data_IF_740976485766
#
_entry.id   IF_740976485766
#
_cell.length_a   1.000
_cell.length_b   1.000
_cell.length_c   1.000
_cell.angle_alpha   90.00
_cell.angle_beta   90.00
_cell.angle_gamma   90.00
#
_symmetry.space_group_name_H-M   'P 1'
#
loop_
_entity.id
_entity.type
_entity.pdbx_description
1 polymer ?
#
# COMPACT_ATOMS: atom_id res chain seq x y z
N UNK A 1 -11.43 -14.03 27.26
CA UNK A 1 -12.27 -12.86 26.62
C UNK A 1 -13.55 -13.74 25.50
N UNK A 2 -14.24 -12.89 25.46
CA UNK A 2 -15.44 -13.39 24.59
C UNK A 2 -15.22 -13.33 23.35
N UNK A 3 -14.27 -12.63 22.41
CA UNK A 3 -13.85 -12.75 20.90
C UNK A 3 -12.20 -11.59 21.24
N UNK A 4 -11.89 -11.96 19.31
CA UNK A 4 -11.17 -10.93 19.41
C UNK A 4 -11.03 -10.51 17.76
N UNK A 5 -9.73 -9.29 17.81
CA UNK A 5 -10.23 -8.43 16.65
C UNK A 5 -8.36 -8.90 16.67
N UNK A 6 -7.86 -9.56 15.40
CA UNK A 6 -6.53 -9.45 14.81
C UNK A 6 -6.26 -8.61 14.00
N UNK A 7 -5.60 -7.65 14.17
CA UNK A 7 -5.15 -6.20 13.21
C UNK A 7 -4.19 -6.49 12.13
N UNK A 8 -3.69 -7.92 11.79
CA UNK A 8 -3.20 -8.74 10.68
C UNK A 8 -3.03 -9.94 10.96
N UNK A 9 -2.75 -10.99 10.24
CA UNK A 9 -2.10 -12.38 10.11
C UNK A 9 -1.38 -12.47 9.24
N UNK A 10 -0.26 -13.68 9.17
CA UNK A 10 0.91 -13.94 8.69
C UNK A 10 0.07 -15.08 7.50
N UNK A 11 0.70 -16.05 7.19
CA UNK A 11 0.65 -16.77 6.18
C UNK A 11 0.54 -17.68 7.33
N UNK A 12 -0.20 -19.14 7.49
CA UNK A 12 -0.04 -19.70 9.08
C UNK A 12 0.07 -19.59 10.11
N UNK A 13 -0.43 -18.46 10.39
CA UNK A 13 -0.45 -17.74 11.67
C UNK A 13 -0.67 -18.24 13.22
N UNK A 14 0.14 -18.52 14.01
CA UNK A 14 -0.22 -19.34 15.18
C UNK A 14 -1.60 -19.01 16.05
N UNK A 15 -1.60 -17.35 16.21
CA UNK A 15 -2.19 -17.05 17.05
C UNK A 15 -3.82 -17.17 16.32
N UNK A 16 -3.84 -17.48 14.86
CA UNK A 16 -5.08 -18.18 14.22
C UNK A 16 -5.63 -19.70 14.76
N UNK A 17 -4.20 -20.36 14.91
CA UNK A 17 -4.32 -21.54 15.23
C UNK A 17 -4.98 -21.75 16.70
N UNK A 18 -4.11 -21.05 17.48
CA UNK A 18 -4.58 -20.95 19.02
C UNK A 18 -6.30 -20.74 19.30
N UNK A 19 -6.65 -19.53 18.76
CA UNK A 19 -7.56 -19.18 18.60
C UNK A 19 -9.36 -20.24 18.33
N UNK A 20 -8.52 -20.57 16.90
CA UNK A 20 -9.58 -22.16 16.87
C UNK A 20 -9.53 -23.53 17.91
N UNK A 21 -8.11 -23.61 17.98
CA UNK A 21 -8.63 -24.47 19.26
C UNK A 21 -9.11 -24.11 20.42
N UNK A 22 -9.51 -22.70 20.91
CA UNK A 22 -9.93 -22.48 22.27
C UNK A 22 -11.59 -21.99 21.57
N UNK A 23 -11.77 -22.84 20.94
CA UNK A 23 -13.37 -22.01 19.70
C UNK A 23 -13.29 -20.75 20.09
N UNK A 24 -12.56 -19.88 20.24
CA UNK A 24 -12.54 -18.26 20.39
C UNK A 24 -13.43 -17.81 19.20
N UNK A 25 -14.52 -17.09 19.21
CA UNK A 25 -14.93 -16.18 18.28
C UNK A 25 -13.57 -15.18 17.67
N UNK A 26 -13.49 -14.66 16.59
CA UNK A 26 -12.11 -13.93 15.90
C UNK A 26 -12.69 -13.15 14.46
N UNK A 27 -12.40 -11.92 14.47
CA UNK A 27 -12.71 -11.31 13.41
C UNK A 27 -10.85 -11.04 12.44
N UNK A 28 -10.73 -11.43 11.43
CA UNK A 28 -9.43 -10.17 10.99
C UNK A 28 -10.13 -9.40 10.29
N UNK A 29 -8.62 -8.47 10.63
CA UNK A 29 -8.44 -7.00 10.35
C UNK A 29 -7.49 -7.04 8.78
N UNK A 30 -7.66 -7.41 7.56
CA UNK A 30 -6.74 -7.73 6.40
C UNK A 30 -7.07 -8.72 6.20
N UNK A 31 -6.36 -9.66 4.95
CA UNK A 31 -6.72 -10.87 4.20
C UNK A 31 -5.96 -12.25 4.42
N UNK A 32 -6.85 -13.37 4.58
CA UNK A 32 -6.40 -14.37 4.84
C UNK A 32 -6.54 -15.30 2.99
N UNK A 33 -5.95 -15.86 2.78
CA UNK A 33 -6.49 -17.04 1.79
C UNK A 33 -7.84 -18.50 2.46
N UNK A 34 -7.61 -18.51 3.83
CA UNK A 34 -8.74 -19.17 4.63
C UNK A 34 -9.75 -18.81 4.14
N UNK A 35 -11.16 -19.08 3.60
CA UNK A 35 -12.05 -18.96 3.40
C UNK A 35 -12.88 -18.89 4.73
N UNK A 36 -12.82 -19.46 5.64
CA UNK A 36 -13.22 -20.03 6.96
C UNK A 36 -12.45 -18.83 8.04
N UNK A 37 -12.16 -17.85 7.64
CA UNK A 37 -11.95 -16.53 8.66
C UNK A 37 -12.67 -15.33 8.12
N UNK A 38 -13.24 -14.89 9.03
CA UNK A 38 -13.97 -13.91 8.91
C UNK A 38 -13.26 -12.70 8.87
N UNK A 39 -12.97 -11.71 7.59
CA UNK A 39 -12.38 -10.92 7.21
C UNK A 39 -13.13 -9.87 6.79
N UNK A 40 -12.47 -8.24 7.37
CA UNK A 40 -12.36 -7.36 7.35
C UNK A 40 -11.51 -6.42 6.38
N UNK A 41 -11.59 -6.15 5.37
CA UNK A 41 -10.18 -6.13 4.64
C UNK A 41 -10.43 -4.43 3.52
N UNK A 42 -9.82 -3.65 3.28
CA UNK A 42 -9.40 -2.47 2.30
C UNK A 42 -9.28 -3.55 0.70
N UNK A 43 -9.60 -2.82 -0.31
CA UNK A 43 -9.34 -3.48 -1.35
C UNK A 43 -7.96 -3.02 -2.02
N UNK A 44 -6.60 -3.48 -1.30
CA UNK A 44 -5.32 -2.87 -1.74
C UNK A 44 -5.13 -3.63 -3.37
N UNK A 45 -6.15 -4.50 -3.69
CA UNK A 45 -5.54 -5.00 -5.24
C UNK A 45 -5.76 -3.70 -5.97
N UNK A 46 -7.45 -3.36 -5.79
CA UNK A 46 -8.09 -2.19 -6.61
C UNK A 46 -7.36 -0.99 -6.30
N UNK A 47 -6.81 -0.67 -5.06
CA UNK A 47 -6.01 0.60 -4.86
C UNK A 47 -4.73 0.57 -5.57
N UNK A 48 -4.09 -0.17 -5.51
CA UNK A 48 -2.44 -0.22 -6.24
C UNK A 48 -3.00 -0.32 -7.76
N UNK A 49 -3.87 -0.91 -7.81
CA UNK A 49 -4.07 -0.86 -9.54
C UNK A 49 -4.30 0.39 -10.12
N UNK A 50 -5.05 1.35 -9.34
CA UNK A 50 -6.01 2.91 -9.88
C UNK A 50 -4.65 3.34 -9.29
N UNK A 51 -3.87 3.26 -8.12
CA UNK A 51 -2.86 4.08 -7.81
C UNK A 51 -1.76 4.15 -9.31
N UNK A 52 -1.71 3.16 -9.65
CA UNK A 52 -0.26 2.55 -10.69
C UNK A 52 -0.77 3.17 -11.93
N UNK A 53 -2.03 3.29 -12.39
CA UNK A 53 -2.79 3.33 -14.03
C UNK A 53 -3.14 4.88 -13.47
N UNK A 54 -3.30 5.60 -13.03
CA UNK A 54 -2.77 7.43 -12.13
C UNK A 54 -1.48 7.44 -12.69
N UNK A 55 -0.49 7.15 -12.08
CA UNK A 55 0.29 7.26 -12.74
C UNK A 55 1.34 7.45 -13.81
N UNK A 56 1.03 6.33 -14.22
CA UNK A 56 0.85 6.31 -15.87
C UNK A 56 0.25 7.03 -16.68
N UNK A 57 -0.57 7.52 -16.47
CA UNK A 57 -1.32 8.56 -17.11
C UNK A 57 -0.97 9.84 -16.96
N UNK A 58 -0.54 10.36 -15.46
CA UNK A 58 0.44 11.27 -15.82
C UNK A 58 2.00 11.23 -16.11
N UNK A 59 2.15 10.81 -17.18
CA UNK A 59 3.60 10.13 -18.14
C UNK A 59 4.26 9.60 -16.99
N UNK A 60 4.49 8.42 -16.01
CA UNK A 60 5.31 8.18 -15.52
C UNK A 60 5.71 6.55 -16.51
N UNK A 61 6.56 6.30 -16.65
CA UNK A 61 6.92 5.01 -17.61
C UNK A 61 7.40 4.20 -16.93
N UNK A 62 8.24 4.30 -16.06
CA UNK A 62 8.90 3.65 -15.11
C UNK A 62 8.89 3.56 -13.57
N UNK A 63 8.04 3.19 -13.10
CA UNK A 63 7.70 3.22 -11.98
C UNK A 63 8.34 2.32 -11.14
N UNK A 64 9.06 2.16 -10.21
CA UNK A 64 9.47 1.47 -9.23
C UNK A 64 8.56 1.01 -8.25
N UNK A 65 7.86 0.00 -7.45
CA UNK A 65 7.62 -0.50 -6.53
C UNK A 65 8.12 -1.08 -5.30
N UNK A 66 8.50 0.13 -4.05
CA UNK A 66 9.25 -0.77 -3.19
C UNK A 66 7.71 -1.16 -2.16
N UNK A 67 7.47 -2.40 -1.28
CA UNK A 67 7.02 -3.26 -0.50
C UNK A 67 7.58 -3.99 0.47
N UNK A 68 7.08 -3.85 1.66
CA UNK A 68 7.41 -4.99 2.70
C UNK A 68 7.75 -6.49 2.32
N UNK A 69 7.79 -7.67 3.20
CA UNK A 69 7.76 -8.68 2.94
C UNK A 69 6.45 -9.63 2.75
N UNK A 70 6.19 -10.30 1.92
CA UNK A 70 5.68 -11.29 0.49
C UNK A 70 4.70 -11.84 1.94
N UNK A 71 4.99 -12.72 3.01
CA UNK A 71 4.59 -13.05 4.51
C UNK A 71 3.23 -12.38 4.27
N UNK A 72 2.95 -11.06 4.46
CA UNK A 72 1.84 -10.59 4.79
C UNK A 72 0.81 -9.91 3.48
N UNK A 73 -0.30 -10.67 3.45
CA UNK A 73 -1.35 -10.36 1.99
C UNK A 73 -1.18 -9.61 1.83
N UNK A 74 -1.53 -7.95 2.44
CA UNK A 74 -1.33 -6.79 2.00
C UNK A 74 0.13 -6.57 0.88
N UNK A 75 0.91 -6.63 1.08
CA UNK A 75 2.20 -6.55 0.36
C UNK A 75 2.26 -7.35 -1.29
N UNK A 76 1.85 -8.40 -1.02
CA UNK A 76 0.87 -9.26 -2.00
C UNK A 76 -0.09 -8.85 -3.28
N UNK A 77 -0.65 -8.25 -2.21
CA UNK A 77 -2.38 -7.63 -2.70
C UNK A 77 -1.48 -6.42 -3.57
N UNK A 78 -0.72 -5.70 -3.22
CA UNK A 78 -0.14 -3.85 -3.44
C UNK A 78 0.32 -4.72 -4.76
N UNK A 79 1.44 -5.60 -4.99
CA UNK A 79 2.03 -6.28 -6.37
C UNK A 79 0.98 -6.61 -6.94
N UNK A 80 0.29 -6.93 -6.67
CA UNK A 80 -0.97 -7.66 -7.56
C UNK A 80 -2.03 -6.50 -8.56
N UNK A 81 -2.12 -5.81 -7.70
CA UNK A 81 -2.28 -4.39 -7.91
C UNK A 81 -1.72 -3.66 -8.53
N UNK A 82 -0.67 -3.46 -8.73
CA UNK A 82 0.60 -2.39 -9.39
C UNK A 82 0.75 -3.50 -10.93
N UNK A 83 0.90 -4.53 -10.77
CA UNK A 83 1.39 -5.70 -11.89
C UNK A 83 -0.61 -5.14 -12.90
N UNK A 84 -1.47 -5.21 -11.98
CA UNK A 84 -3.12 -5.52 -12.99
C UNK A 84 -2.72 -3.85 -13.51
N UNK A 85 -2.69 -2.95 -12.94
CA UNK A 85 -2.48 -1.77 -13.85
C UNK A 85 -1.79 -1.15 -14.92
N UNK A 86 -0.60 -1.83 -14.53
CA UNK A 86 0.24 -1.75 -16.14
C UNK A 86 -0.40 -2.98 -17.49
N UNK A 87 -1.07 -3.81 -17.03
CA UNK A 87 -1.68 -4.82 -17.66
C UNK A 87 -3.10 -3.97 -18.30
N UNK A 88 -3.53 -3.62 -17.85
CA UNK A 88 -4.72 -2.19 -17.78
C UNK A 88 -4.53 -1.20 -19.12
N UNK A 89 -2.95 -0.65 -18.81
CA UNK A 89 -2.95 0.23 -19.41
C UNK A 89 -2.26 -0.41 -20.35
N UNK A 90 -1.51 -1.55 -20.55
CA UNK A 90 -0.93 -2.03 -21.94
C UNK A 90 0.26 -1.63 -21.95
N UNK A 91 0.68 -1.58 -20.92
CA UNK A 91 2.52 -1.29 -20.98
C UNK A 91 2.58 -2.36 -20.50
N UNK A 92 4.02 -3.24 -20.99
CA UNK A 92 4.83 -3.97 -19.65
C UNK A 92 5.22 -3.79 -18.45
N UNK A 93 5.50 -4.18 -17.36
CA UNK A 93 6.17 -4.34 -16.16
C UNK A 93 7.67 -4.83 -16.46
N UNK A 94 8.78 -3.48 -15.91
CA UNK A 94 9.87 -4.40 -15.77
C UNK A 94 10.10 -4.64 -14.32
N UNK A 95 10.33 -5.99 -14.43
CA UNK A 95 10.15 -6.77 -13.11
C UNK A 95 11.55 -6.50 -12.16
N UNK A 96 12.41 -5.78 -12.55
CA UNK A 96 13.32 -5.20 -11.76
C UNK A 96 13.21 -4.26 -11.28
N UNK A 97 11.85 -3.25 -11.64
CA UNK A 97 11.54 -2.67 -10.77
C UNK A 97 10.61 -2.80 -9.24
N UNK A 98 10.08 -4.24 -9.37
CA UNK A 98 9.53 -4.69 -8.23
C UNK A 98 10.37 -5.36 -6.73
N UNK A 99 10.68 -4.27 -6.11
CA UNK A 99 10.91 -4.59 -4.84
C UNK A 99 10.08 -5.08 -3.59
N UNK A 100 10.32 -6.31 -3.28
CA UNK A 100 9.36 -6.85 -1.85
C UNK A 100 11.06 -6.98 -1.08
N UNK A 101 10.10 -7.28 0.78
CA UNK A 101 10.98 -7.12 1.34
C UNK A 101 11.66 -6.20 2.03
N UNK A 102 11.15 -4.76 1.93
CA UNK A 102 11.55 -3.74 2.23
C UNK A 102 11.30 -3.11 3.76
N UNK A 103 11.63 -3.66 4.66
CA UNK A 103 11.30 -3.79 6.28
C UNK A 103 12.40 -2.78 7.19
N UNK A 104 13.24 -2.02 6.35
CA UNK A 104 14.37 -1.54 7.36
C UNK A 104 14.58 -0.41 6.28
N UNK A 105 14.58 1.10 7.11
CA UNK A 105 15.80 1.75 6.16
C UNK A 105 16.61 1.57 5.33
N UNK A 106 17.70 1.30 5.74
CA UNK A 106 18.58 0.59 4.81
C UNK A 106 18.23 -0.48 3.69
N UNK A 107 17.06 -1.25 3.89
CA UNK A 107 16.75 -1.70 2.76
C UNK A 107 15.77 -1.09 1.68
N UNK A 108 15.12 0.38 2.45
CA UNK A 108 14.62 0.75 1.59
C UNK A 108 15.70 1.88 0.87
N UNK A 109 17.07 2.57 1.14
CA UNK A 109 17.79 2.91 0.99
C UNK A 109 18.37 2.20 -0.61
N UNK A 110 18.71 0.72 -0.39
CA UNK A 110 18.98 -0.02 -1.16
C UNK A 110 18.17 -0.54 -2.41
N UNK A 111 17.01 -0.30 -1.91
CA UNK A 111 15.82 -0.54 -3.06
C UNK A 111 16.02 0.84 -3.82
N UNK A 112 15.75 1.95 -2.98
CA UNK A 112 15.68 2.97 -4.08
C UNK A 112 16.89 3.13 -5.21
N UNK A 113 18.00 2.74 -4.63
CA UNK A 113 19.58 3.28 -5.46
C UNK A 113 19.05 1.85 -6.73
N UNK A 114 18.49 0.61 -6.44
CA UNK A 114 18.70 -0.71 -7.41
C UNK A 114 17.34 0.35 -8.26
N UNK A 115 16.24 0.61 -7.88
CA UNK A 115 15.46 1.80 -8.53
C UNK A 115 15.95 2.87 -9.90
N UNK A 116 16.77 3.81 -8.87
CA UNK A 116 17.55 5.10 -9.77
C UNK A 116 18.42 4.43 -10.66
N UNK A 117 19.03 3.45 -10.39
CA UNK A 117 20.05 2.70 -11.50
C UNK A 117 19.57 1.88 -12.66
N UNK A 118 17.89 1.59 -12.63
CA UNK A 118 17.35 0.66 -13.38
C UNK A 118 16.33 2.52 -13.94
N UNK A 119 16.86 3.43 -13.28
CA UNK A 119 16.31 4.61 -14.43
C UNK A 119 14.87 4.87 -14.20
N UNK A 120 14.09 4.57 -13.08
CA UNK A 120 13.04 4.86 -12.58
C UNK A 120 12.93 6.09 -12.62
N UNK A 121 11.09 6.86 -13.35
CA UNK A 121 11.21 8.05 -13.03
C UNK A 121 9.47 8.32 -12.04
N UNK A 122 9.08 7.27 -11.49
CA UNK A 122 8.01 7.00 -10.37
C UNK A 122 8.90 6.14 -9.02
N UNK A 123 8.70 6.70 -7.68
CA UNK A 123 8.72 5.21 -6.63
C UNK A 123 7.48 5.41 -6.02
N UNK A 124 6.43 4.19 -6.09
CA UNK A 124 5.69 4.04 -5.53
C UNK A 124 6.01 2.87 -4.50
N UNK A 125 5.49 3.92 -3.27
CA UNK A 125 6.08 3.25 -1.94
C UNK A 125 4.84 2.56 -1.47
N UNK A 126 4.69 1.00 -0.64
CA UNK A 126 3.89 0.61 -0.29
C UNK A 126 3.33 0.78 0.99
N UNK A 127 4.18 1.61 1.81
CA UNK A 127 3.43 2.64 3.27
C UNK A 127 4.28 4.17 3.19
N UNK A 128 3.42 4.85 4.18
CA UNK A 128 4.07 5.61 4.65
C UNK A 128 5.36 6.34 5.23
N UNK A 129 5.74 4.96 5.93
CA UNK A 129 6.80 4.97 6.61
C UNK A 129 8.04 4.90 5.24
N UNK A 130 8.31 4.24 4.36
CA UNK A 130 9.10 3.82 3.02
C UNK A 130 9.36 5.10 2.42
N UNK A 131 7.56 5.89 1.84
CA UNK A 131 7.69 7.21 1.47
C UNK A 131 8.48 8.14 1.99
N UNK A 132 8.37 8.16 3.22
CA UNK A 132 9.35 8.93 3.95
C UNK A 132 10.62 9.07 3.62
N UNK A 133 11.11 7.69 4.17
CA UNK A 133 12.25 7.65 4.25
C UNK A 133 13.01 8.15 2.59
N UNK A 134 11.96 7.29 1.55
CA UNK A 134 12.44 7.94 -0.32
C UNK A 134 12.92 9.16 0.30
N UNK A 135 11.43 9.93 0.68
CA UNK A 135 11.38 11.44 0.40
C UNK A 135 12.50 12.05 0.80
N UNK A 136 13.08 11.77 2.42
CA UNK A 136 14.18 12.09 3.05
C UNK A 136 15.54 11.93 2.31
N UNK A 137 15.65 10.61 1.87
CA UNK A 137 16.90 10.68 0.95
C UNK A 137 17.25 11.24 -0.63
N UNK A 138 15.82 11.43 -1.05
CA UNK A 138 16.25 11.77 -2.64
C UNK A 138 16.25 13.73 -2.10
N UNK A 139 15.93 13.98 -0.90
CA UNK A 139 16.24 15.52 -0.47
C UNK A 139 17.57 15.45 -0.13
N UNK A 140 18.35 14.65 0.39
CA UNK A 140 19.30 14.33 0.51
C UNK A 140 20.65 14.70 -0.54
N UNK A 141 19.74 13.74 -1.85
CA UNK A 141 20.95 13.62 -3.18
C UNK A 141 20.35 14.84 -4.08
N UNK A 142 19.70 16.17 -3.06
CA UNK A 142 18.67 16.79 -4.02
C UNK A 142 18.29 16.24 -5.35
N UNK A 143 17.89 15.15 -6.03
CA UNK A 143 16.75 14.88 -6.55
C UNK A 143 15.24 15.62 -6.47
N UNK A 144 15.23 16.54 -7.06
CA UNK A 144 13.31 16.98 -7.10
C UNK A 144 12.45 16.13 -7.23
N UNK A 145 11.88 16.59 -6.29
CA UNK A 145 10.51 16.03 -6.55
C UNK A 145 9.21 17.14 -6.37
N UNK A 146 8.54 16.64 -7.87
CA UNK A 146 8.20 15.69 -8.68
C UNK A 146 9.19 15.39 -10.26
N UNK A 147 10.36 16.76 -10.36
CA UNK A 147 10.47 17.29 -11.62
C UNK A 147 11.88 16.26 -11.90
N UNK A 148 12.49 15.66 -11.05
CA UNK A 148 13.45 14.10 -11.63
C UNK A 148 13.08 12.92 -11.46
N UNK A 149 12.28 13.00 -10.18
CA UNK A 149 11.38 11.81 -9.83
C UNK A 149 9.94 11.86 -8.83
N UNK A 150 8.81 11.59 -9.30
CA UNK A 150 7.91 11.07 -8.82
C UNK A 150 7.66 10.11 -7.42
N UNK A 151 7.23 10.63 -6.74
CA UNK A 151 7.10 9.37 -5.44
C UNK A 151 5.12 9.62 -5.15
N UNK A 152 5.17 8.53 -4.69
CA UNK A 152 3.89 8.16 -4.29
C UNK A 152 4.10 7.23 -2.88
N UNK A 153 2.53 6.82 -2.62
CA UNK A 153 2.44 5.89 -1.67
C UNK A 153 0.99 5.09 -1.25
N UNK A 154 1.12 4.01 -1.20
CA UNK A 154 -0.54 3.24 -1.28
C UNK A 154 -1.10 3.15 -0.16
N UNK A 155 -0.42 4.02 1.09
CA UNK A 155 -1.01 4.48 2.72
C UNK A 155 -0.51 5.61 2.77
N UNK A 156 -1.61 6.85 3.24
CA UNK A 156 -1.38 8.04 3.46
C UNK A 156 -1.37 7.98 5.04
N UNK A 157 -0.82 8.52 5.28
CA UNK A 157 -0.76 9.20 6.45
C UNK A 157 -0.84 10.90 6.87
N UNK A 158 -0.94 11.68 7.94
CA UNK A 158 -0.70 12.91 8.07
C UNK A 158 0.63 13.35 7.77
N UNK A 159 1.48 12.29 8.06
CA UNK A 159 3.56 12.85 8.04
C UNK A 159 3.09 13.23 6.72
N UNK A 160 2.93 12.33 5.71
CA UNK A 160 3.00 12.09 4.20
C UNK A 160 2.24 13.63 3.76
N UNK A 161 1.01 13.91 3.78
CA UNK A 161 0.25 15.41 3.90
C UNK A 161 1.15 16.49 4.38
N UNK A 162 1.93 16.39 5.35
CA UNK A 162 2.66 17.58 6.19
C UNK A 162 4.14 18.03 5.21
N UNK A 163 4.76 16.87 4.62
CA UNK A 163 5.89 17.25 4.43
C UNK A 163 6.06 18.02 2.86
N UNK A 164 7.66 18.56 2.45
CA UNK A 164 7.11 19.31 1.60
C UNK A 164 8.43 19.13 0.38
N UNK A 165 8.26 18.56 -1.06
CA UNK A 165 6.55 18.68 -1.59
C UNK A 165 5.56 17.32 -0.64
N UNK A 166 4.23 17.52 -0.41
CA UNK A 166 3.78 17.02 0.16
C UNK A 166 3.03 15.14 -0.53
N UNK A 167 2.97 14.56 -0.05
CA UNK A 167 3.09 13.32 -1.24
C UNK A 167 1.44 12.77 -1.81
N UNK A 168 1.31 12.04 -2.98
CA UNK A 168 0.28 11.27 -3.17
C UNK A 168 0.08 9.99 -2.84
N UNK A 169 -1.35 9.93 -2.19
CA UNK A 169 -1.27 8.69 -1.61
C UNK A 169 -2.74 7.87 -1.81
N UNK A 170 -2.31 6.92 -0.99
CA UNK A 170 -4.13 6.05 -0.97
C UNK A 170 -4.43 6.51 -0.05
N UNK A 171 -5.79 6.66 0.71
CA UNK A 171 -6.12 6.92 1.56
C UNK A 171 -6.89 5.51 2.28
N UNK A 172 -7.26 5.28 3.52
CA UNK A 172 -8.23 4.53 3.74
C UNK A 172 -8.83 4.89 5.01
N UNK A 173 -10.04 4.47 5.25
CA UNK A 173 -10.98 5.03 6.28
C UNK A 173 -10.55 3.73 7.33
N UNK A 174 -9.79 3.89 7.96
CA UNK A 174 -9.46 3.24 9.35
C UNK A 174 -10.35 2.82 10.01
N UNK A 175 -11.45 3.98 10.54
CA UNK A 175 -12.18 4.33 11.11
C UNK A 175 -13.40 3.47 11.01
N UNK A 176 -13.67 3.38 9.96
CA UNK A 176 -14.72 2.73 9.48
C UNK A 176 -14.43 0.89 9.10
N UNK A 177 -13.14 0.52 8.69
CA UNK A 177 -12.59 -0.47 8.86
C UNK A 177 -12.92 -1.46 10.10
N UNK A 178 -12.14 -0.70 11.30
CA UNK A 178 -12.17 -0.82 13.11
C UNK A 178 -13.87 -0.95 13.09
N UNK A 179 -14.87 -0.70 12.65
CA UNK A 179 -16.50 -0.12 13.11
C UNK A 179 -16.75 -1.41 12.45
N UNK A 180 -16.19 -1.87 11.45
CA UNK A 180 -16.83 -3.12 10.22
C UNK A 180 -15.96 -4.25 11.11
N UNK A 181 -14.86 -4.53 11.17
CA UNK A 181 -14.49 -5.80 11.95
C UNK A 181 -15.16 -5.51 13.68
N UNK A 182 -15.08 -4.48 14.08
CA UNK A 182 -16.18 -4.73 15.40
C UNK A 182 -17.65 -5.22 15.28
N UNK A 183 -18.51 -4.76 14.41
CA UNK A 183 -19.86 -5.02 14.07
C UNK A 183 -19.82 -6.69 13.81
N UNK A 184 -18.36 -7.28 12.66
CA UNK A 184 -18.60 -8.80 12.13
C UNK A 184 -18.60 -9.36 13.11
N UNK A 185 -18.14 -9.27 14.38
CA UNK A 185 -17.62 -9.76 15.80
C UNK A 185 -18.50 -10.22 16.60
N UNK A 186 -19.45 -9.05 17.08
CA UNK A 186 -20.52 -8.58 17.77
C UNK A 186 -21.57 -9.72 17.12
N UNK A 187 -21.86 -9.22 15.96
CA UNK A 187 -23.07 -10.20 15.11
C UNK A 187 -22.48 -12.10 15.38
N UNK A 188 -21.38 -12.30 15.04
CA UNK A 188 -21.03 -13.77 15.28
C UNK A 188 -21.37 -14.19 16.41
N UNK A 189 -20.49 -13.37 17.89
CA UNK A 189 -20.98 -13.57 19.03
C UNK A 189 -22.67 -13.92 19.06
N UNK A 190 -23.21 -12.93 18.85
CA UNK A 190 -24.66 -13.11 19.28
C UNK A 190 -25.27 -14.43 17.68
N UNK A 191 -24.49 -14.85 17.62
CA UNK A 191 -24.74 -16.17 16.48
C UNK A 191 -25.71 -15.89 15.35
N UNK A 192 -25.64 -14.43 14.65
CA UNK A 192 -25.85 -14.24 13.79
C UNK A 192 -24.72 -14.64 12.26
N UNK A 193 -25.51 -15.07 11.04
CA UNK A 193 -25.45 -15.03 9.98
C UNK A 193 -24.18 -13.76 9.95
N UNK A 194 -23.27 -13.99 9.54
CA UNK A 194 -22.23 -12.51 8.91
C UNK A 194 -21.48 -12.95 7.47
N UNK A 195 -21.43 -11.78 6.90
CA UNK A 195 -20.64 -11.92 5.43
C UNK A 195 -19.08 -12.37 5.67
N UNK A 196 -18.79 -13.43 5.15
CA UNK A 196 -17.20 -13.77 5.69
C UNK A 196 -15.86 -12.83 4.76
N UNK A 197 -16.15 -12.24 4.39
CA UNK A 197 -15.45 -10.98 3.96
C UNK A 197 -16.23 -9.68 3.65
N UNK A 198 -15.59 -9.15 3.94
CA UNK A 198 -16.03 -7.18 3.96
C UNK A 198 -15.25 -6.48 3.14
N UNK A 199 -15.25 -5.93 2.27
CA UNK A 199 -14.01 -4.88 1.77
C UNK A 199 -14.90 -3.55 1.90
N UNK A 200 -13.73 -2.20 2.51
CA UNK A 200 -13.82 -0.80 3.00
C UNK A 200 -13.17 -0.69 1.38
N UNK A 201 -13.86 0.28 1.25
CA UNK A 201 -13.40 1.48 0.48
C UNK A 201 -11.67 2.52 0.42
N UNK A 202 -11.71 2.92 -0.93
CA UNK A 202 -10.36 4.27 -0.64
C UNK A 202 -10.32 4.99 -1.42
N UNK A 203 -9.40 6.09 -1.50
CA UNK A 203 -9.68 7.43 -2.07
C UNK A 203 -7.96 7.36 -2.33
N UNK A 204 -7.69 7.84 -3.93
CA UNK A 204 -6.45 8.39 -4.28
C UNK A 204 -6.51 9.35 -3.58
N UNK A 205 -5.61 10.41 -2.99
CA UNK A 205 -5.66 11.71 -2.79
C UNK A 205 -3.68 12.29 -3.81
N UNK A 206 -4.02 13.04 -5.01
CA UNK A 206 -3.31 13.65 -6.27
C UNK A 206 -2.72 14.83 -4.84
N UNK A 207 -1.39 14.59 -4.48
CA UNK A 207 -0.62 15.87 -3.93
C UNK A 207 0.46 16.44 -5.00
N UNK A 208 1.56 17.09 -4.34
CA UNK A 208 2.73 17.71 -5.25
C UNK A 208 3.94 17.07 -5.57
N UNK A 209 3.93 15.81 -4.96
CA UNK A 209 5.13 14.56 -5.06
C UNK A 209 4.36 14.05 -6.80
N UNK A 210 3.67 14.20 -7.39
CA UNK A 210 3.23 13.34 -8.83
C UNK A 210 2.58 14.45 -9.30
N UNK A 211 2.69 15.94 -9.30
CA UNK A 211 1.90 16.86 -10.19
C UNK A 211 3.36 17.40 -10.68
N UNK A 212 3.37 17.44 -11.89
CA UNK A 212 4.26 17.51 -13.13
C UNK A 212 4.50 19.38 -13.37
N UNK A 213 5.12 19.89 -11.98
CA UNK A 213 5.28 21.49 -12.89
C UNK A 213 6.41 21.44 -14.00
N UNK A 214 5.45 22.33 -15.01
CA UNK A 214 6.14 22.80 -16.28
C UNK A 214 7.68 23.67 -15.83
N UNK A 215 8.97 23.38 -16.45
CA UNK A 215 10.06 24.43 -15.65
C UNK A 215 9.85 25.58 -16.46
N UNK A 216 9.20 26.11 -16.01
CA UNK A 216 8.64 28.08 -16.60
C UNK A 216 10.46 28.11 -17.66
N UNK A 217 10.18 27.95 -18.91
CA UNK A 217 10.97 28.32 -19.59
C UNK A 217 12.04 29.85 -18.58
N UNK A 218 13.48 30.32 -17.98
CA UNK A 218 13.20 31.40 -18.29
C UNK A 218 13.54 31.93 -19.10
N UNK A 219 13.05 32.97 -19.85
CA UNK A 219 13.16 33.70 -21.19
C UNK A 219 14.58 34.58 -20.06
N UNK A 220 15.40 34.29 -20.80
CA UNK A 220 17.00 35.30 -20.72
C UNK A 220 16.61 36.22 -21.98
#
# INVERSE_FOLDING_TARGET
VDGVILTYAMADDPCIELLRQYETPFVLIGRSEDKTIPQADNDQVAAACEMTRILLQLGAKRIALLVGSTIYAVNTDRIRGYLRGFAEFGVPVDQRLVHSGVESAGQTLDALEAALEQKADCILCGDDEVAFEVMGELRTRHILVPNDLRVASLYDSSMLASITPSVSAVQYDAEQLGKTACRMLLDRLAGKEIVMRQLEGYQVILRDSTKWRERSRSIK
#
